data_IF_415323031494
#
_entry.id   IF_415323031494
#
_cell.length_a   1.000
_cell.length_b   1.000
_cell.length_c   1.000
_cell.angle_alpha   90.00
_cell.angle_beta   90.00
_cell.angle_gamma   90.00
#
_symmetry.space_group_name_H-M   'P 1'
#
loop_
_entity.id
_entity.type
_entity.pdbx_description
1 polymer ?
#
# COMPACT_ATOMS: atom_id res chain seq x y z
N UNK A 1 -40.12 -24.68 3.00
CA UNK A 1 -38.98 -25.10 2.78
C UNK A 1 -37.80 -24.01 2.17
N UNK A 2 -38.07 -22.71 2.66
CA UNK A 2 -37.82 -21.73 1.62
C UNK A 2 -36.31 -21.90 0.65
N UNK A 3 -36.38 -22.02 -0.76
CA UNK A 3 -35.02 -21.35 -1.36
C UNK A 3 -34.63 -20.23 -1.51
N UNK A 4 -33.59 -19.61 -0.44
CA UNK A 4 -33.47 -17.91 -0.82
C UNK A 4 -32.69 -17.82 -1.51
N UNK A 5 -33.25 -17.22 -2.72
CA UNK A 5 -32.87 -16.96 -4.18
C UNK A 5 -31.89 -16.04 -3.99
N UNK A 6 -30.54 -16.64 -4.45
CA UNK A 6 -29.07 -15.72 -4.14
C UNK A 6 -29.15 -15.18 -5.55
N UNK A 7 -29.33 -13.92 -5.27
CA UNK A 7 -28.73 -12.78 -6.70
C UNK A 7 -27.05 -12.91 -6.36
N UNK A 8 -27.39 -14.07 -7.78
CA UNK A 8 -25.36 -13.68 -8.21
C UNK A 8 -24.95 -12.91 -8.80
N UNK A 9 -24.52 -11.56 -8.19
CA UNK A 9 -24.18 -10.54 -8.69
C UNK A 9 -22.34 -10.77 -9.61
N UNK A 10 -23.63 -10.63 -10.71
CA UNK A 10 -21.68 -10.88 -11.99
C UNK A 10 -20.74 -9.70 -12.14
N UNK A 11 -19.64 -9.64 -11.77
CA UNK A 11 -19.02 -8.42 -12.19
C UNK A 11 -17.95 -8.27 -13.39
N UNK A 12 -18.16 -8.18 -14.54
CA UNK A 12 -17.38 -8.47 -15.60
C UNK A 12 -16.19 -7.92 -15.31
N UNK A 13 -14.70 -8.70 -15.93
CA UNK A 13 -13.76 -8.31 -15.72
C UNK A 13 -12.59 -8.28 -16.92
N UNK A 14 -12.46 -7.48 -17.24
CA UNK A 14 -11.19 -7.28 -18.67
C UNK A 14 -10.01 -7.39 -18.50
N UNK A 15 -9.35 -9.07 -18.58
CA UNK A 15 -8.24 -9.77 -18.13
C UNK A 15 -6.93 -8.76 -19.35
N UNK A 16 -7.21 -8.01 -20.29
CA UNK A 16 -6.04 -7.48 -21.07
C UNK A 16 -5.53 -8.72 -21.59
N UNK A 17 -6.08 -9.73 -22.12
CA UNK A 17 -5.31 -10.99 -22.73
C UNK A 17 -5.73 -11.34 -24.32
N UNK A 18 -6.88 -9.99 -24.34
CA UNK A 18 -7.47 -10.20 -25.68
C UNK A 18 -8.67 -11.05 -26.00
N UNK A 19 -8.58 -11.57 -27.23
CA UNK A 19 -9.89 -12.94 -27.35
C UNK A 19 -8.98 -13.90 -27.02
N UNK A 20 -9.47 -14.70 -25.77
CA UNK A 20 -8.87 -15.95 -25.39
C UNK A 20 -9.64 -17.20 -26.44
N UNK A 21 -8.34 -18.23 -26.45
CA UNK A 21 -8.94 -18.80 -27.89
C UNK A 21 -8.89 -21.08 -27.07
N UNK A 22 -7.84 -20.95 -26.47
CA UNK A 22 -7.75 -21.95 -25.65
C UNK A 22 -8.19 -22.19 -24.06
N UNK A 23 -7.81 -21.40 -23.11
CA UNK A 23 -7.77 -21.95 -21.57
C UNK A 23 -8.30 -20.60 -21.63
N UNK A 24 -9.32 -20.38 -20.61
CA UNK A 24 -9.83 -19.44 -19.78
C UNK A 24 -9.18 -19.04 -18.50
N UNK A 25 -9.11 -20.14 -17.79
CA UNK A 25 -8.44 -20.13 -16.49
C UNK A 25 -7.09 -19.65 -16.63
N UNK A 26 -6.26 -20.23 -17.35
CA UNK A 26 -4.71 -20.13 -17.85
C UNK A 26 -4.70 -18.78 -17.97
N UNK A 27 -5.68 -18.32 -18.57
CA UNK A 27 -5.51 -16.95 -19.37
C UNK A 27 -5.58 -15.71 -18.44
N UNK A 28 -6.82 -16.55 -17.09
CA UNK A 28 -7.13 -15.67 -15.85
C UNK A 28 -6.37 -15.65 -15.05
N UNK A 29 -5.56 -16.96 -14.43
CA UNK A 29 -4.50 -17.12 -13.50
C UNK A 29 -3.00 -16.17 -13.83
N UNK A 30 -2.52 -15.64 -15.22
CA UNK A 30 -1.53 -15.45 -16.16
C UNK A 30 -1.60 -13.44 -15.95
N UNK A 31 -3.46 -13.19 -15.92
CA UNK A 31 -3.58 -11.99 -15.98
C UNK A 31 -2.85 -10.56 -14.69
N UNK A 32 -3.13 -9.26 -14.73
CA UNK A 32 -3.29 -8.68 -13.90
C UNK A 32 -4.00 -9.21 -12.41
N UNK A 33 -4.97 -9.55 -12.63
CA UNK A 33 -6.07 -10.26 -11.57
C UNK A 33 -5.11 -10.31 -10.42
N UNK A 34 -4.55 -11.62 -10.97
CA UNK A 34 -3.98 -12.69 -10.01
C UNK A 34 -2.20 -12.33 -9.89
N UNK A 35 -1.96 -10.92 -9.77
CA UNK A 35 -0.46 -11.09 -9.41
C UNK A 35 -0.08 -11.17 -8.06
N UNK A 36 0.87 -11.34 -7.90
CA UNK A 36 1.51 -11.68 -6.18
C UNK A 36 1.23 -10.41 -6.13
N UNK A 37 1.01 -10.25 -4.43
CA UNK A 37 0.60 -8.72 -4.08
C UNK A 37 1.71 -8.62 -2.25
N UNK A 38 2.79 -7.77 -2.20
CA UNK A 38 3.41 -7.81 -1.24
C UNK A 38 3.22 -7.19 -0.92
N UNK A 39 2.88 -7.04 0.92
CA UNK A 39 2.55 -6.04 1.59
C UNK A 39 4.01 -5.30 2.55
N UNK A 40 3.70 -3.93 2.70
CA UNK A 40 5.03 -2.80 2.96
C UNK A 40 5.07 -3.34 4.82
N UNK A 41 6.51 -3.95 4.78
CA UNK A 41 6.80 -4.02 6.44
C UNK A 41 6.90 -3.42 7.00
N UNK A 42 6.48 -3.61 8.59
CA UNK A 42 6.21 -2.43 9.70
C UNK A 42 7.81 -2.22 10.07
N UNK A 43 9.08 -2.97 10.18
CA UNK A 43 10.18 -2.86 10.27
C UNK A 43 10.99 -3.22 9.40
N UNK A 44 12.35 -2.48 9.47
CA UNK A 44 13.49 -3.40 8.62
C UNK A 44 13.43 -2.67 7.17
N UNK A 45 14.12 -3.68 6.19
CA UNK A 45 14.04 -3.30 5.12
C UNK A 45 12.93 -2.57 3.79
N UNK A 46 12.43 -1.13 3.42
CA UNK A 46 11.80 -1.10 2.86
C UNK A 46 10.80 -0.79 3.10
N UNK A 47 10.65 -0.64 4.90
CA UNK A 47 9.66 0.28 6.23
C UNK A 47 10.09 1.44 6.66
N UNK A 48 10.72 2.32 5.85
CA UNK A 48 10.43 3.50 5.84
C UNK A 48 9.89 4.45 5.57
N UNK A 49 9.04 5.15 5.62
CA UNK A 49 8.07 6.05 5.09
C UNK A 49 8.45 7.50 5.83
N UNK A 50 8.74 8.46 4.77
CA UNK A 50 8.95 10.10 4.65
C UNK A 50 7.92 10.65 5.37
N UNK A 51 7.15 9.97 5.39
CA UNK A 51 5.97 10.65 5.69
C UNK A 51 4.64 9.74 6.63
N UNK A 52 4.95 9.73 8.03
CA UNK A 52 4.31 9.19 8.72
C UNK A 52 2.64 8.93 8.62
N UNK A 53 1.90 8.16 8.98
CA UNK A 53 0.50 7.81 8.48
C UNK A 53 -0.22 9.16 9.31
N UNK A 54 0.02 9.82 10.04
CA UNK A 54 -0.42 10.91 10.73
C UNK A 54 -0.10 12.14 10.26
N UNK A 55 0.78 12.65 9.92
CA UNK A 55 1.61 13.66 8.64
C UNK A 55 0.70 13.24 7.51
N UNK A 56 0.51 11.99 6.43
CA UNK A 56 -0.63 12.02 5.09
C UNK A 56 -1.85 11.97 5.64
N UNK A 57 -2.30 11.94 7.23
CA UNK A 57 -4.07 12.31 7.70
C UNK A 57 -4.41 13.61 7.77
N UNK A 58 -3.24 14.55 8.26
CA UNK A 58 -3.74 15.55 8.68
C UNK A 58 -2.99 16.75 7.49
N UNK A 59 -3.55 17.74 6.83
CA UNK A 59 -2.86 18.36 5.94
C UNK A 59 -1.62 19.19 6.89
N UNK A 60 -1.37 19.17 7.93
CA UNK A 60 -0.43 19.62 8.89
C UNK A 60 1.23 19.28 7.81
N UNK A 61 1.92 20.08 8.46
CA UNK A 61 3.80 19.91 7.46
C UNK A 61 3.89 19.88 9.32
N UNK A 62 4.21 18.22 9.42
CA UNK A 62 5.06 18.25 10.80
C UNK A 62 5.40 18.92 11.22
N UNK A 63 6.15 18.78 12.53
CA UNK A 63 6.86 19.49 13.34
C UNK A 63 8.15 19.52 12.78
N UNK A 64 8.69 20.01 12.45
CA UNK A 64 10.26 20.31 11.94
C UNK A 64 10.90 20.56 13.44
N UNK A 65 11.63 19.31 13.73
CA UNK A 65 12.12 19.70 14.95
C UNK A 65 12.95 20.88 14.87
N UNK A 66 12.52 22.47 15.33
CA UNK A 66 13.22 23.25 15.14
C UNK A 66 14.46 23.24 16.17
N UNK A 67 15.11 22.86 15.90
CA UNK A 67 16.88 23.14 16.46
C UNK A 67 17.23 23.00 18.12
N UNK A 68 16.70 22.42 18.61
CA UNK A 68 16.30 22.05 20.39
C UNK A 68 16.57 20.72 20.76
N UNK A 69 17.78 20.00 20.58
CA UNK A 69 18.34 18.67 20.62
C UNK A 69 18.90 18.95 21.61
N UNK A 70 18.62 18.44 22.83
CA UNK A 70 19.01 18.10 23.98
C UNK A 70 20.20 18.11 24.63
N UNK A 71 21.26 18.03 23.47
CA UNK A 71 23.28 17.69 23.79
C UNK A 71 23.11 19.46 22.61
N UNK A 72 22.74 20.24 22.27
CA UNK A 72 23.60 21.28 21.46
C UNK A 72 24.23 22.37 22.41
N UNK A 73 24.21 21.85 23.93
CA UNK A 73 24.74 22.69 24.49
C UNK A 73 26.09 22.44 24.74
N UNK A 74 26.64 20.99 24.24
CA UNK A 74 28.12 20.88 24.19
C UNK A 74 28.69 21.46 22.53
N UNK A 75 28.23 22.22 22.04
CA UNK A 75 28.74 22.91 21.06
C UNK A 75 29.21 24.14 21.65
N UNK A 76 28.84 24.35 22.86
CA UNK A 76 29.33 25.98 23.16
C UNK A 76 30.83 25.83 23.95
N UNK A 77 31.09 24.68 24.10
CA UNK A 77 32.21 24.76 25.44
C UNK A 77 33.51 24.83 24.30
N UNK A 78 33.80 24.89 23.04
CA UNK A 78 35.17 25.07 22.23
C UNK A 78 34.83 26.52 21.57
N UNK A 79 34.40 27.31 22.24
CA UNK A 79 34.91 28.18 21.84
C UNK A 79 35.22 29.43 23.09
#
# INVERSE_FOLDING_TARGET
>A
MNKQNTVVVTIEHDSGRGKIADNALKALVTSPLFRTRTERAKKGKGSYDRKDKAFKMSNRKGHQHKGDAPFDFLGLSFY
#
